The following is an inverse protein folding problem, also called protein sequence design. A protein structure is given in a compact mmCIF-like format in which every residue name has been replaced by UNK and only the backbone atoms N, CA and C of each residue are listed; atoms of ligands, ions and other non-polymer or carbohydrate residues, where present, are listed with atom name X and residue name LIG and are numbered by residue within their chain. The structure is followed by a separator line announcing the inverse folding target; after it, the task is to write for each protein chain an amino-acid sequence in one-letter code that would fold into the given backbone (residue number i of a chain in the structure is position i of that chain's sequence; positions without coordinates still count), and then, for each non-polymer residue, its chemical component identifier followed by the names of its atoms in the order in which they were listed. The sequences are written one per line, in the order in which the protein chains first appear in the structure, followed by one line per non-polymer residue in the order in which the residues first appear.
data_IF_516893200816
#
_entry.id   IF_516893200816
#
_cell.length_a   1.000
_cell.length_b   1.000
_cell.length_c   1.000
_cell.angle_alpha   90.00
_cell.angle_beta   90.00
_cell.angle_gamma   90.00
#
_symmetry.space_group_name_H-M   'P 1'
#
loop_
_entity.id
_entity.type
_entity.pdbx_description
1 polymer ?
#
# COMPACT_ATOMS: atom_id res chain seq x y z
N UNK A 1 14.72 -1.09 11.05
CA UNK A 1 15.50 -1.49 10.03
C UNK A 1 16.27 -2.57 11.34
N UNK A 2 16.32 -2.10 12.72
CA UNK A 2 16.93 -3.32 13.70
C UNK A 2 16.51 -3.89 13.35
N UNK A 3 15.02 -4.11 13.98
CA UNK A 3 14.02 -5.44 13.95
C UNK A 3 14.08 -5.88 12.86
N UNK A 4 13.89 -6.06 11.58
CA UNK A 4 13.83 -6.04 10.10
C UNK A 4 15.23 -7.22 10.18
N UNK A 5 16.46 -6.82 10.20
CA UNK A 5 17.38 -7.46 10.11
C UNK A 5 17.28 -8.42 11.49
N UNK A 6 17.22 -8.24 12.85
CA UNK A 6 16.99 -9.48 13.72
C UNK A 6 16.12 -10.67 12.95
N UNK A 7 14.66 -10.20 12.68
CA UNK A 7 14.00 -11.00 12.27
C UNK A 7 14.24 -11.99 11.38
N UNK A 8 15.05 -10.96 10.00
CA UNK A 8 15.50 -12.52 9.12
C UNK A 8 16.55 -12.83 9.65
N UNK A 9 17.41 -12.42 10.44
CA UNK A 9 18.54 -13.37 10.47
C UNK A 9 18.04 -14.89 11.85
N UNK A 10 17.25 -14.36 12.49
CA UNK A 10 16.63 -15.39 13.95
C UNK A 10 15.68 -16.29 12.71
N UNK A 11 15.28 -16.23 11.97
CA UNK A 11 14.59 -16.92 10.75
C UNK A 11 15.46 -17.69 9.94
N UNK A 12 16.53 -17.45 9.15
CA UNK A 12 17.45 -18.07 8.65
C UNK A 12 18.22 -18.88 9.80
N UNK A 13 18.37 -18.50 10.74
CA UNK A 13 18.95 -19.53 12.04
C UNK A 13 18.12 -20.51 12.61
N UNK A 14 16.74 -20.51 12.36
CA UNK A 14 15.43 -21.31 12.41
C UNK A 14 15.59 -22.35 11.34
N UNK A 15 15.77 -21.75 10.08
CA UNK A 15 15.90 -22.73 8.79
C UNK A 15 16.87 -23.44 9.07
N UNK A 16 18.48 -23.23 9.39
CA UNK A 16 19.57 -24.00 9.77
C UNK A 16 18.93 -25.32 10.69
N UNK A 17 18.25 -24.70 11.97
CA UNK A 17 18.16 -25.52 12.99
C UNK A 17 16.90 -26.54 12.76
N UNK A 18 15.94 -26.40 11.84
CA UNK A 18 14.21 -27.05 12.43
C UNK A 18 14.31 -27.35 11.01
N UNK A 19 15.13 -26.94 9.86
CA UNK A 19 13.97 -27.19 8.57
C UNK A 19 12.93 -26.71 8.14
N UNK A 20 12.72 -25.54 8.89
CA UNK A 20 11.58 -24.56 8.32
C UNK A 20 11.65 -23.52 7.56
N UNK A 21 11.17 -23.84 6.67
CA UNK A 21 11.38 -22.53 5.69
C UNK A 21 11.54 -21.04 6.19
N UNK A 22 12.86 -19.74 5.98
CA UNK A 22 13.13 -19.04 6.63
C UNK A 22 11.45 -17.61 6.35
N UNK A 23 11.31 -17.89 5.33
CA UNK A 23 9.80 -17.03 4.97
C UNK A 23 8.78 -17.30 5.44
N UNK A 24 8.22 -18.67 6.28
CA UNK A 24 7.67 -18.88 7.16
C UNK A 24 7.48 -18.62 8.80
N UNK A 25 8.94 -18.84 8.73
CA UNK A 25 9.10 -17.87 10.27
C UNK A 25 9.04 -16.43 9.95
N UNK A 26 9.69 -16.04 9.20
CA UNK A 26 9.85 -14.48 9.32
C UNK A 26 8.25 -13.92 9.41
N UNK A 27 7.67 -14.67 8.06
CA UNK A 27 6.24 -13.78 8.10
C UNK A 27 5.23 -14.61 9.43
N UNK A 28 5.70 -15.52 10.10
CA UNK A 28 4.86 -15.64 11.44
C UNK A 28 5.81 -14.37 12.49
N UNK A 29 6.80 -14.15 12.71
CA UNK A 29 7.41 -13.25 13.34
C UNK A 29 6.46 -11.69 12.94
N UNK A 30 6.38 -11.30 11.51
CA UNK A 30 5.84 -10.52 11.31
C UNK A 30 4.66 -9.95 11.88
N UNK A 31 3.33 -11.52 11.78
CA UNK A 31 2.60 -11.24 12.42
C UNK A 31 2.13 -11.42 13.46
N UNK A 32 2.91 -11.66 14.19
CA UNK A 32 2.96 -11.52 16.02
C UNK A 32 3.58 -10.05 16.39
N UNK A 33 4.38 -9.56 15.52
CA UNK A 33 4.65 -7.91 15.52
C UNK A 33 3.46 -7.04 15.39
N UNK A 34 2.67 -7.42 14.44
CA UNK A 34 1.71 -6.63 13.78
C UNK A 34 0.20 -6.75 15.10
N UNK A 35 0.20 -7.68 15.66
CA UNK A 35 -0.87 -8.17 16.12
C UNK A 35 -0.19 -7.11 17.94
N UNK A 36 0.87 -7.37 18.24
CA UNK A 36 1.39 -6.85 19.38
C UNK A 36 1.08 -5.17 19.17
N UNK A 37 1.31 -4.97 18.20
CA UNK A 37 1.35 -3.33 17.58
C UNK A 37 -0.38 -2.62 17.73
N UNK A 38 -0.91 -3.60 16.75
CA UNK A 38 -2.12 -3.22 17.05
C UNK A 38 -3.11 -3.23 18.26
N UNK A 39 -2.61 -4.11 19.16
CA UNK A 39 -3.18 -4.42 20.84
C UNK A 39 -2.76 -3.18 21.44
N UNK A 40 -1.59 -1.94 21.24
CA UNK A 40 -2.10 -0.79 21.83
C UNK A 40 -1.89 -0.10 20.90
N UNK A 41 -2.56 -0.29 20.38
CA UNK A 41 -3.66 0.76 19.23
C UNK A 41 -4.60 1.62 19.52
N UNK A 42 -4.65 2.54 19.57
CA UNK A 42 -6.00 3.18 20.42
C UNK A 42 -7.10 4.06 19.06
N UNK A 43 -7.93 3.33 18.93
CA UNK A 43 -9.04 3.95 18.23
C UNK A 43 -9.68 5.27 18.19
N UNK A 44 -8.93 6.66 17.87
CA UNK A 44 -9.54 8.22 18.47
C UNK A 44 -10.82 8.27 17.21
N UNK A 45 -10.38 8.17 16.13
CA UNK A 45 -11.05 8.49 14.80
C UNK A 45 -11.96 7.66 14.40
N UNK A 46 -12.67 7.02 14.98
CA UNK A 46 -13.42 5.54 13.76
C UNK A 46 -13.93 6.56 12.52
N UNK A 47 -14.58 7.76 12.47
CA UNK A 47 -14.99 8.25 11.22
C UNK A 47 -14.20 8.25 10.19
N UNK A 48 -12.94 8.89 10.22
CA UNK A 48 -11.98 8.24 9.62
C UNK A 48 -11.66 7.16 8.74
N UNK A 49 -12.11 6.04 9.81
CA UNK A 49 -11.17 4.60 9.25
C UNK A 49 -13.11 4.50 7.99
N UNK A 50 -14.16 5.12 8.92
CA UNK A 50 -15.70 4.32 7.89
C UNK A 50 -15.17 5.26 6.43
N UNK A 51 -14.64 6.92 6.20
CA UNK A 51 -14.52 7.30 5.18
C UNK A 51 -13.38 6.68 4.29
N UNK A 52 -12.22 6.17 5.15
CA UNK A 52 -11.12 5.55 4.19
C UNK A 52 -11.03 3.96 3.37
N UNK A 53 -12.41 3.49 4.09
CA UNK A 53 -12.97 2.37 3.67
C UNK A 53 -14.06 2.70 2.49
N UNK A 54 -14.36 3.27 3.14
CA UNK A 54 -15.64 3.47 1.83
C UNK A 54 -15.10 4.28 0.02
N UNK A 55 -13.73 5.21 0.75
CA UNK A 55 -12.90 5.68 -0.46
C UNK A 55 -12.37 4.56 -0.82
N UNK A 56 -11.93 3.86 -0.05
CA UNK A 56 -11.09 2.48 -0.71
C UNK A 56 -11.93 1.61 -1.93
N UNK A 57 -13.35 1.35 -1.32
CA UNK A 57 -14.47 0.54 -2.28
C UNK A 57 -14.82 1.31 -3.23
N UNK A 58 -14.47 2.58 -2.55
CA UNK A 58 -15.43 3.55 -4.51
C UNK A 58 -14.51 3.33 -5.40
N UNK A 59 -13.01 3.69 -4.91
CA UNK A 59 -12.30 3.82 -6.60
C UNK A 59 -11.83 2.81 -6.76
N UNK A 60 -11.41 1.45 -5.90
CA UNK A 60 -11.53 0.20 -6.24
C UNK A 60 -12.77 -0.16 -7.41
N UNK A 61 -13.82 0.50 -6.73
CA UNK A 61 -14.70 -0.11 -7.90
C UNK A 61 -14.85 0.88 -9.53
N UNK A 62 -14.55 1.62 -8.84
CA UNK A 62 -14.32 2.73 -10.27
C UNK A 62 -13.21 2.24 -11.24
N UNK A 63 -11.85 1.63 -10.75
CA UNK A 63 -10.34 0.93 -11.48
C UNK A 63 -10.89 -0.41 -12.05
N UNK A 64 -12.07 -0.96 -11.15
CA UNK A 64 -11.97 -2.60 -11.57
C UNK A 64 -12.99 -2.50 -12.59
N UNK A 65 -14.37 -1.67 -12.98
CA UNK A 65 -14.97 -1.82 -14.03
C UNK A 65 -14.61 -0.74 -14.89
N UNK A 66 -13.58 0.20 -15.07
CA UNK A 66 -12.65 0.74 -15.67
C UNK A 66 -11.28 -0.66 -16.81
N UNK A 67 -10.97 -0.80 -15.79
CA UNK A 67 -10.21 -2.17 -16.23
C UNK A 67 -11.04 -3.54 -17.05
N UNK A 68 -12.17 -3.29 -16.49
CA UNK A 68 -13.04 -4.60 -17.27
C UNK A 68 -13.65 -4.21 -18.61
N UNK A 69 -13.83 -2.87 -18.64
CA UNK A 69 -14.14 -2.29 -19.88
C UNK A 69 -13.22 -2.03 -21.27
N UNK A 70 -11.97 -1.44 -20.59
CA UNK A 70 -11.05 -1.14 -21.26
C UNK A 70 -9.68 -2.01 -21.98
N UNK A 71 -9.67 -2.51 -20.55
CA UNK A 71 -8.37 -3.33 -20.59
C UNK A 71 -8.26 -4.48 -19.99
N UNK A 72 -9.39 -5.96 -20.12
CA UNK A 72 -9.55 -6.94 -19.30
C UNK A 72 -8.51 -7.65 -18.90
N UNK A 73 -7.30 -7.56 -20.07
CA UNK A 73 -5.99 -8.38 -20.07
C UNK A 73 -5.11 -7.85 -18.90
N UNK A 74 -5.54 -6.65 -18.12
CA UNK A 74 -4.66 -5.93 -17.08
C UNK A 74 -5.01 -6.82 -15.82
N UNK A 75 -6.16 -7.12 -15.95
CA UNK A 75 -7.41 -7.79 -14.98
C UNK A 75 -6.40 -9.08 -14.04
N UNK A 76 -5.05 -8.73 -13.89
CA UNK A 76 -4.24 -9.57 -13.13
C UNK A 76 -3.52 -9.22 -11.96
N UNK A 77 -2.70 -10.04 -11.37
CA UNK A 77 -2.14 -9.89 -9.98
C UNK A 77 -1.03 -8.72 -9.80
N UNK A 78 0.00 -8.64 -10.97
CA UNK A 78 0.84 -8.10 -11.22
C UNK A 78 0.67 -7.01 -11.54
N UNK A 79 -0.59 -6.38 -11.78
CA UNK A 79 -0.76 -5.25 -12.62
C UNK A 79 -1.70 -4.35 -11.29
N UNK A 80 -2.73 -5.23 -10.60
CA UNK A 80 -3.73 -5.09 -9.66
C UNK A 80 -2.85 -4.41 -8.13
N UNK A 81 -2.03 -5.40 -7.52
CA UNK A 81 -1.11 -5.33 -6.45
C UNK A 81 -0.68 -3.90 -6.69
N UNK A 82 0.46 -3.63 -7.15
CA UNK A 82 1.02 -1.88 -7.30
C UNK A 82 0.15 -0.92 -7.00
N UNK A 83 -0.88 -1.25 -8.12
CA UNK A 83 -1.83 -0.16 -8.69
C UNK A 83 -3.10 -0.07 -7.02
N UNK A 84 -3.66 -0.67 -6.77
CA UNK A 84 -4.10 -1.02 -5.14
C UNK A 84 -3.39 -0.77 -3.96
N UNK A 85 -2.66 -0.90 -3.42
CA UNK A 85 -1.11 -0.57 -2.91
C UNK A 85 -1.51 0.72 -2.69
N UNK A 86 -1.19 1.43 -4.14
CA UNK A 86 -0.80 3.23 -4.23
C UNK A 86 -2.55 3.57 -4.51
N UNK A 87 -3.13 3.12 -4.16
CA UNK A 87 -4.85 3.41 -4.22
C UNK A 87 -5.44 3.53 -2.47
N UNK A 88 -4.81 2.54 -1.84
CA UNK A 88 -4.71 3.10 -0.46
C UNK A 88 -4.22 3.91 0.21
N UNK A 89 -3.21 4.02 -0.38
CA UNK A 89 -2.08 4.89 -0.10
C UNK A 89 -2.45 6.73 -0.39
N UNK A 90 -3.47 6.60 -1.73
CA UNK A 90 -4.05 8.06 -2.24
C UNK A 90 -5.49 7.89 -1.14
N UNK A 91 -5.90 6.82 -0.40
CA UNK A 91 -6.88 7.21 0.10
C UNK A 91 -6.45 7.71 1.28
N UNK A 92 -5.79 6.78 2.30
CA UNK A 92 -5.17 7.49 3.34
C UNK A 92 -5.14 8.66 3.31
N UNK A 93 -4.07 9.10 2.29
CA UNK A 93 -3.71 10.45 2.27
C UNK A 93 -5.04 11.78 1.97
N UNK A 94 -5.76 11.35 1.31
CA UNK A 94 -7.42 12.23 1.12
C UNK A 94 -8.40 12.29 2.56
N UNK A 95 -8.07 11.53 3.30
CA UNK A 95 -8.77 11.07 4.31
C UNK A 95 -7.93 11.68 5.54
N UNK A 96 -6.50 11.79 5.84
CA UNK A 96 -5.85 12.40 6.45
C UNK A 96 -5.98 14.25 6.32
N UNK A 97 -6.01 14.45 5.01
CA UNK A 97 -6.17 16.08 4.45
C UNK A 97 -7.46 16.38 4.79
N UNK A 98 -8.61 15.50 4.95
CA UNK A 98 -9.70 16.08 5.46
C UNK A 98 -9.92 16.10 7.37
N UNK A 99 -8.88 15.70 7.64
CA UNK A 99 -8.60 15.53 9.04
C UNK A 99 -7.36 16.40 9.48
N UNK A 100 -7.35 17.72 8.79
CA UNK A 100 -6.35 18.51 9.08
C UNK A 100 -4.61 18.06 8.90
N UNK A 101 -4.08 17.38 8.08
CA UNK A 101 -2.90 16.25 8.11
C UNK A 101 -2.76 18.05 6.65
N UNK A 102 -1.45 17.97 6.60
CA UNK A 102 -0.97 18.48 5.43
C UNK A 102 0.15 17.52 4.76
N UNK A 103 0.09 17.86 2.93
CA UNK A 103 1.09 17.52 2.83
C UNK A 103 2.45 17.51 2.28
N UNK A 104 3.13 16.80 2.49
CA UNK A 104 4.46 16.78 2.47
C UNK A 104 5.36 17.19 1.05
N UNK A 105 4.53 16.48 0.03
CA UNK A 105 5.17 15.98 -1.23
C UNK A 105 5.14 17.13 -1.89
N UNK A 106 6.21 17.47 -2.95
CA UNK A 106 5.95 18.57 -3.75
C UNK A 106 5.28 18.45 -5.07
N UNK A 107 5.11 17.10 -5.67
CA UNK A 107 4.29 16.64 -6.27
C UNK A 107 2.31 16.80 -5.98
N UNK A 108 2.42 15.81 -5.15
CA UNK A 108 1.37 15.99 -4.32
C UNK A 108 0.54 17.08 -4.20
N UNK A 109 1.16 18.11 -3.35
CA UNK A 109 0.87 19.65 -3.15
C UNK A 109 0.52 20.26 -4.74
N UNK A 110 1.09 19.91 -5.61
CA UNK A 110 0.57 20.82 -6.59
C UNK A 110 -0.65 19.95 -7.24
N UNK A 111 -0.65 18.91 -7.12
CA UNK A 111 -2.28 18.41 -7.65
C UNK A 111 -3.28 18.64 -6.73
N UNK A 112 -2.75 18.76 -5.50
CA UNK A 112 -4.08 19.63 -4.10
C UNK A 112 -4.44 20.50 -4.28
N UNK A 113 -3.50 21.99 -4.75
CA UNK A 113 -3.89 22.72 -5.10
C UNK A 113 -4.75 22.96 -6.54
N UNK A 114 -4.26 21.45 -7.30
CA UNK A 114 -5.29 22.23 -8.41
C UNK A 114 -6.19 21.84 -8.52
N UNK A 115 -6.45 20.61 -7.57
CA UNK A 115 -7.70 19.81 -8.01
C UNK A 115 -8.96 19.28 -6.32
N UNK A 116 -8.24 20.23 -5.75
CA UNK A 116 -8.30 19.77 -4.40
C UNK A 116 -7.81 18.30 -3.90
N UNK A 117 -8.28 18.00 -2.42
CA UNK A 117 -7.91 16.78 -2.03
C UNK A 117 -7.92 15.43 -3.25
N UNK A 118 -8.84 15.47 -3.61
CA UNK A 118 -9.23 14.34 -4.83
C UNK A 118 -8.18 14.33 -6.01
N UNK A 119 -6.83 15.79 -5.71
CA UNK A 119 -6.04 15.79 -7.06
C UNK A 119 -5.14 14.39 -6.77
N UNK A 120 -4.93 13.76 -5.43
CA UNK A 120 -3.90 12.82 -5.01
C UNK A 120 -4.27 11.44 -5.96
N UNK A 121 -5.84 11.05 -6.02
CA UNK A 121 -5.85 9.98 -6.91
C UNK A 121 -5.49 10.20 -8.07
N UNK A 122 -5.45 11.48 -8.92
CA UNK A 122 -5.30 11.53 -10.38
C UNK A 122 -4.03 11.46 -10.29
N UNK A 123 -3.48 12.31 -9.35
CA UNK A 123 -1.32 11.78 -9.33
C UNK A 123 -0.85 10.46 -9.40
N UNK A 124 -1.78 9.82 -8.50
CA UNK A 124 -1.18 8.65 -8.58
C UNK A 124 -1.55 7.41 -9.66
N UNK A 125 -3.10 7.49 -10.51
CA UNK A 125 -3.24 7.14 -11.40
C UNK A 125 -2.05 7.25 -12.45
N UNK A 126 -1.92 8.42 -12.55
CA UNK A 126 -0.90 9.00 -13.62
C UNK A 126 0.71 8.81 -13.83
N UNK A 127 1.16 8.11 -12.52
CA UNK A 127 2.49 8.07 -12.10
C UNK A 127 2.31 6.22 -11.66
N UNK A 128 1.09 5.76 -11.32
CA UNK A 128 1.58 4.11 -10.90
C UNK A 128 0.73 3.05 -12.03
N UNK A 129 0.04 3.78 -12.34
CA UNK A 129 -0.84 2.94 -13.71
C UNK A 129 -0.14 2.95 -15.11
N UNK A 130 0.95 3.74 -15.51
CA UNK A 130 1.79 3.73 -16.48
C UNK A 130 2.85 3.03 -15.83
N UNK A 131 3.44 2.95 -15.14
CA UNK A 131 4.60 2.14 -14.53
C UNK A 131 4.21 0.73 -13.87
N UNK A 132 2.82 0.61 -13.61
CA UNK A 132 2.40 -0.81 -13.22
C UNK A 132 2.26 -1.76 -14.71
N UNK A 133 1.49 -0.85 -16.09
CA UNK A 133 1.78 -1.29 -16.88
C UNK A 133 3.21 -1.91 -17.83
N UNK A 134 4.26 -0.73 -17.59
CA UNK A 134 5.03 -0.93 -18.19
C UNK A 134 6.14 -2.57 -17.90
N UNK A 135 5.90 -2.04 -16.66
CA UNK A 135 6.49 -3.55 -15.49
C UNK A 135 6.01 -5.10 -16.05
N UNK A 136 4.55 -4.74 -15.74
CA UNK A 136 3.86 -6.17 -16.57
C UNK A 136 3.90 -6.23 -18.38
N UNK A 137 4.21 -5.69 -19.37
CA UNK A 137 4.43 -5.91 -20.60
C UNK A 137 6.52 -5.97 -20.88
N UNK A 138 7.07 -5.44 -19.97
CA UNK A 138 8.38 -5.57 -20.06
C UNK A 138 9.13 -6.42 -19.57
N UNK A 139 8.98 -6.81 -18.31
CA UNK A 139 9.55 -7.79 -17.83
C UNK A 139 8.98 -9.10 -17.36
N UNK A 140 9.79 -10.08 -17.28
CA UNK A 140 9.50 -11.18 -16.76
C UNK A 140 10.39 -12.15 -15.71
N UNK A 141 9.24 -12.91 -15.22
CA UNK A 141 10.40 -13.71 -14.26
C UNK A 141 10.00 -13.11 -12.95
N UNK A 142 11.28 -13.62 -12.49
CA UNK A 142 11.65 -12.98 -10.83
C UNK A 142 11.83 -11.57 -10.50
N UNK A 143 12.51 -10.80 -11.64
CA UNK A 143 12.78 -9.35 -11.99
C UNK A 143 11.24 -9.04 -11.80
N UNK A 144 10.37 -8.88 -12.76
CA UNK A 144 9.19 -8.49 -12.59
C UNK A 144 8.26 -8.46 -11.10
N UNK A 145 8.33 -9.60 -11.13
CA UNK A 145 8.00 -9.98 -9.46
C UNK A 145 8.24 -9.10 -8.51
N UNK A 146 10.36 -8.89 -8.58
CA UNK A 146 10.80 -8.02 -7.58
C UNK A 146 9.87 -6.53 -7.62
N UNK A 147 9.66 -6.43 -8.86
CA UNK A 147 9.35 -4.90 -9.03
C UNK A 147 8.14 -4.55 -8.64
N UNK A 148 7.68 -5.25 -8.57
CA UNK A 148 5.70 -5.42 -8.32
C UNK A 148 6.00 -5.01 -6.82
N UNK A 149 6.80 -6.13 -6.36
CA UNK A 149 6.61 -6.38 -4.90
C UNK A 149 7.47 -5.12 -4.71
N UNK A 150 8.54 -4.33 -4.65
CA UNK A 150 8.93 -2.88 -4.02
C UNK A 150 7.73 -2.03 -4.09
N UNK A 151 7.17 -1.85 -5.20
CA UNK A 151 6.14 -0.75 -5.64
C UNK A 151 5.15 -0.83 -4.70
N UNK A 152 4.69 -2.30 -4.59
CA UNK A 152 3.36 -2.88 -4.16
C UNK A 152 3.32 -2.04 -2.21
N UNK A 153 4.82 -2.83 -1.93
CA UNK A 153 5.33 -2.63 -0.73
C UNK A 153 5.38 -1.06 -0.06
N UNK A 154 6.11 0.05 -0.92
CA UNK A 154 5.91 1.51 -0.77
C UNK A 154 4.47 1.71 -0.74
N UNK A 155 3.72 1.84 -1.53
CA UNK A 155 2.51 2.05 -1.38
C UNK A 155 1.49 1.56 -0.01
N UNK A 156 1.79 0.32 0.00
CA UNK A 156 1.49 0.04 1.53
C UNK A 156 1.82 0.54 2.90
N UNK A 157 3.24 0.45 2.71
CA UNK A 157 3.90 0.87 3.85
C UNK A 157 3.59 2.44 4.51
N UNK A 158 3.06 3.63 3.36
CA UNK A 158 2.66 4.76 3.33
C UNK A 158 1.33 4.73 3.57
N UNK A 159 0.47 3.85 3.06
CA UNK A 159 -0.91 3.52 3.42
C UNK A 159 -0.98 3.36 4.95
N UNK A 160 -0.82 2.56 5.04
CA UNK A 160 -0.55 2.06 6.70
C UNK A 160 0.05 3.34 7.83
N UNK A 161 0.88 3.32 7.28
CA UNK A 161 1.40 5.11 8.24
C UNK A 161 0.36 6.02 8.24
N UNK A 162 -0.17 6.48 7.23
CA UNK A 162 -0.78 7.72 6.94
C UNK A 162 -2.74 6.98 7.93
N UNK A 163 -2.97 6.11 7.99
CA UNK A 163 -4.25 5.36 8.27
C UNK A 163 -3.96 5.17 9.71
N UNK A 164 -2.96 4.82 10.27
CA UNK A 164 -2.74 4.40 11.88
C UNK A 164 -2.87 6.08 12.68
N UNK A 165 -1.80 6.91 11.54
CA UNK A 165 -1.64 7.85 12.47
C UNK A 165 -3.29 9.33 12.17
N UNK A 166 -3.92 9.46 11.32
CA UNK A 166 -5.43 9.38 11.31
C UNK A 166 -6.49 9.31 12.49
N UNK A 167 -6.37 7.59 12.22
CA UNK A 167 -7.66 6.97 12.79
C UNK A 167 -7.13 7.50 14.51
N UNK A 168 -5.91 7.43 14.65
CA UNK A 168 -4.88 7.25 15.62
C UNK A 168 -4.29 8.91 16.95
N UNK A 169 -5.18 9.97 15.92
CA UNK A 169 -4.71 11.06 16.38
C UNK A 169 -6.08 11.62 17.10
#
# INVERSE_FOLDING_TARGET
IGLGILSLWTSKKIEELKDIEYHKTLGAIGTVLLAATLSFYQLKNPQALLLEIFVIFLWSAVGFIGLKLFKPELLRFEFLAPVAAHYLDASSTFVALNFNANEKHVLGRIFIDLFGPSGIFLMKTLVIVPISYYLVEEFDGEEKMFYIFIITLLGLGIATRNTLQTIGS
#
